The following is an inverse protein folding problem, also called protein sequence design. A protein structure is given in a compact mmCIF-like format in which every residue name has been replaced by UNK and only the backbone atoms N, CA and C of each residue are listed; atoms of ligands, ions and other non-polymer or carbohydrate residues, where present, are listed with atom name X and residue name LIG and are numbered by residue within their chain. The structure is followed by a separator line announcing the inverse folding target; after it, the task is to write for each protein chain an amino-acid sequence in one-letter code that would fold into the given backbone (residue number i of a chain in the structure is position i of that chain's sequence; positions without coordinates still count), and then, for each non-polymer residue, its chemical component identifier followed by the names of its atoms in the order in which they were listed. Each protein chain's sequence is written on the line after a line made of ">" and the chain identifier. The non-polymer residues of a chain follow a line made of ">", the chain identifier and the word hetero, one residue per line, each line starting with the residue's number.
data_IF_564870714341
#
_entry.id   IF_564870714341
#
_cell.length_a   1.000
_cell.length_b   1.000
_cell.length_c   1.000
_cell.angle_alpha   90.00
_cell.angle_beta   90.00
_cell.angle_gamma   90.00
#
_symmetry.space_group_name_H-M   'P 1'
#
loop_
_entity.id
_entity.type
_entity.pdbx_description
1 polymer ?
#
# COMPACT_ATOMS: atom_id res chain seq x y z
N UNK A 1 -35.33 74.93 -44.65
CA UNK A 1 -35.63 74.57 -43.29
C UNK A 1 -35.73 72.99 -43.12
N UNK A 2 -35.44 72.22 -42.11
CA UNK A 2 -34.41 72.56 -41.28
C UNK A 2 -33.01 72.48 -41.54
N UNK A 3 -31.96 72.95 -41.06
CA UNK A 3 -30.94 72.44 -39.86
C UNK A 3 -31.18 70.92 -39.67
N UNK A 4 -29.67 71.13 -39.14
CA UNK A 4 -28.59 71.02 -38.89
C UNK A 4 -26.97 70.14 -38.83
N UNK A 5 -26.31 70.49 -40.19
CA UNK A 5 -25.13 70.66 -39.45
C UNK A 5 -24.11 70.20 -39.00
N UNK A 6 -22.64 70.32 -39.31
CA UNK A 6 -21.38 70.22 -38.41
C UNK A 6 -21.02 68.50 -38.15
N UNK A 7 -19.64 68.34 -39.11
CA UNK A 7 -18.87 67.29 -38.95
C UNK A 7 -17.94 67.66 -37.76
N UNK A 8 -17.04 66.68 -37.15
CA UNK A 8 -15.74 66.59 -38.12
C UNK A 8 -14.73 64.65 -38.13
N UNK A 9 -14.11 64.26 -39.17
CA UNK A 9 -12.49 64.81 -39.09
C UNK A 9 -12.03 64.64 -38.02
N UNK A 10 -11.15 63.65 -38.32
CA UNK A 10 -9.76 63.08 -39.04
C UNK A 10 -9.24 61.88 -38.28
N UNK A 11 -8.20 60.80 -38.52
CA UNK A 11 -8.33 60.26 -40.26
C UNK A 11 -8.58 58.84 -40.01
N UNK A 12 -8.32 57.66 -40.64
CA UNK A 12 -7.07 57.30 -41.73
C UNK A 12 -7.05 56.14 -41.92
N UNK A 13 -6.16 55.77 -42.89
CA UNK A 13 -5.88 54.59 -44.13
C UNK A 13 -5.28 53.70 -43.08
N UNK A 14 -5.92 51.97 -43.16
CA UNK A 14 -5.91 51.45 -44.80
C UNK A 14 -4.97 50.44 -45.55
N UNK A 15 -4.52 49.57 -45.52
CA UNK A 15 -3.82 49.04 -46.23
C UNK A 15 -3.15 49.10 -47.14
N UNK A 16 -1.64 48.69 -47.39
CA UNK A 16 -0.64 48.14 -48.19
C UNK A 16 0.57 47.78 -47.51
N UNK A 17 1.40 46.45 -48.05
CA UNK A 17 1.56 45.68 -49.05
C UNK A 17 2.76 44.93 -49.37
N UNK A 18 3.14 43.97 -49.44
CA UNK A 18 4.36 43.32 -50.11
C UNK A 18 5.45 43.56 -49.43
N UNK A 19 6.24 42.23 -50.09
CA UNK A 19 7.90 42.27 -49.06
C UNK A 19 8.55 42.78 -49.62
N UNK A 20 9.68 42.86 -48.81
CA UNK A 20 11.12 42.64 -49.27
C UNK A 20 11.75 42.31 -47.77
N UNK A 21 13.07 42.06 -48.02
CA UNK A 21 13.82 40.79 -46.97
C UNK A 21 14.77 41.99 -46.15
N UNK A 22 15.38 41.55 -44.98
CA UNK A 22 16.68 41.57 -44.51
C UNK A 22 16.32 42.70 -43.17
N UNK A 23 16.68 41.76 -41.65
CA UNK A 23 16.67 42.82 -41.23
C UNK A 23 16.22 41.78 -39.54
N UNK A 24 17.46 41.91 -38.34
CA UNK A 24 16.98 41.82 -37.20
C UNK A 24 16.09 42.69 -36.30
N UNK A 25 14.83 42.12 -35.52
CA UNK A 25 15.23 41.78 -33.77
C UNK A 25 13.93 41.19 -33.85
N UNK A 26 13.89 41.25 -32.42
CA UNK A 26 13.07 40.63 -31.73
C UNK A 26 11.55 41.54 -30.93
N UNK A 27 10.43 41.14 -30.73
CA UNK A 27 9.54 41.25 -29.61
C UNK A 27 8.62 40.25 -29.48
N UNK A 28 7.89 39.58 -28.46
CA UNK A 28 7.18 38.84 -27.78
C UNK A 28 5.80 39.87 -28.25
N UNK A 29 4.75 38.87 -29.05
CA UNK A 29 3.17 38.94 -28.69
C UNK A 29 2.33 38.05 -29.23
N UNK A 30 2.86 36.94 -28.96
CA UNK A 30 1.71 35.78 -29.11
C UNK A 30 1.44 34.84 -28.20
N UNK A 31 1.31 34.92 -26.91
CA UNK A 31 0.69 33.61 -26.16
C UNK A 31 -0.25 33.76 -25.68
N UNK A 32 -1.11 33.88 -26.18
CA UNK A 32 -2.83 33.02 -25.28
C UNK A 32 -3.70 33.03 -26.57
N UNK A 33 -5.42 32.70 -25.92
CA UNK A 33 -6.06 32.09 -26.89
C UNK A 33 -5.74 30.59 -27.87
N UNK A 34 -4.93 29.47 -27.11
CA UNK A 34 -5.60 28.18 -27.56
C UNK A 34 -5.21 27.13 -26.43
N UNK A 35 -5.81 26.05 -26.64
CA UNK A 35 -5.68 24.99 -25.56
C UNK A 35 -6.10 24.76 -24.32
N UNK A 36 -7.41 25.77 -24.24
CA UNK A 36 -8.31 25.03 -22.73
C UNK A 36 -8.74 23.06 -22.58
N UNK A 37 -7.71 22.49 -23.37
CA UNK A 37 -7.79 20.93 -23.62
C UNK A 37 -6.54 20.33 -23.32
N UNK A 38 -6.25 20.35 -22.29
CA UNK A 38 -5.77 19.26 -21.82
C UNK A 38 -6.02 18.52 -20.06
N UNK A 39 -7.07 18.45 -19.55
CA UNK A 39 -7.42 17.96 -18.55
C UNK A 39 -7.51 16.54 -18.76
N UNK A 40 -6.74 15.87 -19.93
CA UNK A 40 -6.81 14.55 -19.40
C UNK A 40 -6.52 14.14 -18.15
N UNK A 41 -7.19 13.02 -17.61
CA UNK A 41 -6.90 12.44 -16.34
C UNK A 41 -5.35 11.45 -16.31
N UNK A 42 -3.91 12.51 -16.19
CA UNK A 42 -2.70 11.85 -15.42
C UNK A 42 -2.95 11.46 -14.19
N UNK A 43 -3.78 10.28 -14.33
CA UNK A 43 -3.51 9.20 -12.70
C UNK A 43 -1.82 9.06 -13.16
N UNK A 44 -1.47 9.66 -12.79
CA UNK A 44 0.20 10.27 -12.32
C UNK A 44 0.56 8.95 -11.84
N UNK A 45 1.76 8.14 -13.07
CA UNK A 45 2.24 6.85 -13.13
C UNK A 45 3.18 6.72 -11.68
N UNK A 46 3.07 6.22 -10.64
CA UNK A 46 3.67 6.45 -9.55
C UNK A 46 5.03 5.39 -9.59
N UNK A 47 5.94 5.73 -10.02
CA UNK A 47 7.26 5.21 -10.54
C UNK A 47 7.27 4.81 -9.00
N UNK A 48 8.11 3.53 -8.73
CA UNK A 48 8.69 2.66 -7.46
C UNK A 48 9.62 3.42 -7.09
N UNK A 49 9.37 3.20 -5.47
CA UNK A 49 9.53 4.26 -4.27
C UNK A 49 9.36 4.01 -3.11
N UNK A 50 10.33 4.69 -1.85
CA UNK A 50 9.91 4.35 -0.95
C UNK A 50 9.62 5.40 -0.18
N UNK A 51 8.23 5.64 0.01
CA UNK A 51 7.34 6.46 1.25
C UNK A 51 7.33 6.57 2.55
N UNK A 52 8.00 7.48 3.29
CA UNK A 52 7.91 7.76 4.38
C UNK A 52 7.45 8.48 5.03
N UNK A 53 6.61 8.22 5.98
CA UNK A 53 5.83 9.45 6.85
C UNK A 53 5.75 8.60 8.59
N UNK A 54 6.20 9.86 9.76
CA UNK A 54 5.81 8.99 11.11
C UNK A 54 6.33 7.84 11.78
N UNK A 55 7.70 7.91 11.12
CA UNK A 55 8.46 6.31 11.36
C UNK A 55 7.81 4.87 10.36
N UNK A 56 6.75 5.34 10.05
CA UNK A 56 6.74 4.02 8.54
C UNK A 56 7.72 4.28 7.33
N UNK A 57 7.25 3.01 6.75
CA UNK A 57 8.14 3.29 5.13
C UNK A 57 7.31 2.38 4.43
N UNK A 58 6.55 2.46 3.36
CA UNK A 58 5.74 1.80 1.86
C UNK A 58 7.17 1.58 1.23
N UNK A 59 7.13 0.67 0.91
CA UNK A 59 7.79 -0.02 -0.56
C UNK A 59 7.26 -0.07 -1.41
N UNK A 60 6.55 1.09 -2.32
CA UNK A 60 5.87 1.12 -3.35
C UNK A 60 6.56 0.60 -5.00
N UNK A 61 5.68 -0.54 -5.39
CA UNK A 61 5.64 -0.49 -6.66
C UNK A 61 5.54 0.73 -7.72
N UNK A 62 4.24 1.43 -7.26
CA UNK A 62 3.04 1.89 -7.96
C UNK A 62 1.86 1.51 -8.90
N UNK A 63 1.83 0.61 -8.76
CA UNK A 63 0.30 -0.27 -9.18
C UNK A 63 0.00 -1.08 -8.55
N UNK A 64 0.74 -1.49 -6.68
CA UNK A 64 0.16 -2.68 -5.89
C UNK A 64 -1.28 -2.40 -5.51
N UNK A 65 -2.26 -2.80 -5.34
CA UNK A 65 -3.51 -3.30 -4.73
C UNK A 65 -3.52 -3.77 -3.29
N UNK A 66 -1.94 -4.18 -2.90
CA UNK A 66 -1.95 -5.11 -1.60
C UNK A 66 -0.63 -4.25 -1.11
N UNK A 67 -0.85 -4.77 0.44
CA UNK A 67 -0.06 -4.05 1.28
C UNK A 67 0.61 -5.11 2.38
N UNK A 68 1.80 -5.85 2.17
CA UNK A 68 2.07 -6.57 3.60
C UNK A 68 2.82 -6.28 4.39
N UNK A 69 2.64 -6.30 5.81
CA UNK A 69 2.81 -5.45 7.19
C UNK A 69 4.24 -6.46 7.82
N UNK A 70 5.35 -5.84 7.95
CA UNK A 70 6.20 -7.17 7.44
C UNK A 70 7.46 -6.76 8.88
N UNK A 71 6.78 -6.15 9.91
CA UNK A 71 7.38 -5.74 11.12
C UNK A 71 6.63 -6.59 12.03
N UNK A 72 7.49 -6.76 13.43
CA UNK A 72 7.25 -7.24 14.21
C UNK A 72 5.84 -6.66 15.23
N UNK A 73 4.83 -7.30 15.40
CA UNK A 73 3.52 -7.09 15.94
C UNK A 73 3.26 -7.43 17.65
N UNK A 74 2.12 -6.78 18.22
CA UNK A 74 1.65 -7.83 19.45
C UNK A 74 0.36 -6.55 19.94
N UNK A 75 -0.63 -7.22 20.41
CA UNK A 75 -1.59 -6.90 21.24
C UNK A 75 -1.28 -7.12 22.72
N UNK A 76 -1.33 -5.91 23.68
CA UNK A 76 -1.88 -6.11 24.95
C UNK A 76 -3.08 -5.69 25.54
N UNK A 77 -3.92 -6.78 25.95
CA UNK A 77 -4.97 -6.65 26.66
C UNK A 77 -5.49 -5.68 27.65
N UNK A 78 -6.41 -5.21 28.51
CA UNK A 78 -6.38 -4.39 29.50
C UNK A 78 -6.41 -5.24 30.35
N UNK A 79 -6.91 -6.33 30.55
CA UNK A 79 -7.52 -6.62 32.33
C UNK A 79 -6.99 -7.60 32.92
N UNK A 80 -5.53 -8.22 32.08
CA UNK A 80 -4.48 -8.78 32.78
C UNK A 80 -3.75 -8.72 34.09
N UNK A 81 -4.90 -8.55 35.18
CA UNK A 81 -4.48 -8.23 36.37
C UNK A 81 -2.73 -8.81 37.41
N UNK A 82 -2.49 -9.53 36.58
CA UNK A 82 -0.98 -10.15 36.86
C UNK A 82 0.28 -8.90 36.18
N UNK A 83 -0.51 -7.78 35.44
CA UNK A 83 0.99 -7.34 34.64
C UNK A 83 0.85 -6.00 35.29
N UNK A 84 2.11 -5.45 36.18
CA UNK A 84 2.25 -3.75 36.60
C UNK A 84 2.61 -2.95 35.30
N UNK A 85 2.67 -3.13 34.43
CA UNK A 85 2.56 -2.39 33.21
C UNK A 85 0.83 -1.88 32.84
N UNK A 86 1.07 -0.52 32.92
CA UNK A 86 -0.14 0.02 32.43
C UNK A 86 0.40 -0.20 30.72
N UNK A 87 -1.38 0.26 30.12
CA UNK A 87 -0.97 0.25 28.67
C UNK A 87 -0.26 2.03 28.47
N UNK A 88 0.06 1.88 26.91
CA UNK A 88 1.30 2.88 26.95
C UNK A 88 0.05 3.65 26.00
N UNK A 89 -0.26 4.68 25.51
CA UNK A 89 0.07 5.41 24.44
C UNK A 89 -0.25 5.28 23.07
N UNK A 90 -1.59 4.95 22.65
CA UNK A 90 -2.11 4.53 20.95
C UNK A 90 -2.51 3.50 21.65
N UNK A 91 -2.32 2.39 22.63
CA UNK A 91 -2.78 1.14 23.08
C UNK A 91 -4.56 1.41 22.60
N UNK A 92 -5.06 1.21 21.72
CA UNK A 92 -6.81 0.87 21.40
C UNK A 92 -7.38 0.51 20.41
N UNK A 93 -8.59 0.86 19.78
CA UNK A 93 -9.51 0.23 19.07
C UNK A 93 -9.62 1.39 17.74
N UNK A 94 -9.20 0.86 16.55
CA UNK A 94 -9.35 1.52 15.44
C UNK A 94 -10.55 1.16 14.37
N UNK A 95 -10.47 1.73 13.14
CA UNK A 95 -11.55 1.45 12.37
C UNK A 95 -10.75 1.21 10.87
N UNK A 96 -11.37 0.01 10.02
CA UNK A 96 -10.42 0.00 9.02
C UNK A 96 -11.32 0.83 8.07
N UNK A 97 -10.64 1.67 7.18
CA UNK A 97 -10.56 2.45 6.24
C UNK A 97 -11.29 2.02 4.95
N UNK A 98 -12.33 3.01 4.61
CA UNK A 98 -13.26 2.62 3.33
C UNK A 98 -12.54 2.19 2.28
N UNK A 99 -13.08 0.87 1.71
CA UNK A 99 -12.33 0.28 0.27
C UNK A 99 -11.50 -0.59 0.61
N UNK A 100 -10.98 -0.76 2.10
CA UNK A 100 -10.31 -1.32 2.64
C UNK A 100 -10.25 -2.71 3.21
N UNK A 101 -10.09 -4.00 3.17
CA UNK A 101 -10.11 -4.80 4.34
C UNK A 101 -8.35 -5.46 4.83
N UNK A 102 -8.35 -6.42 5.23
CA UNK A 102 -7.30 -6.84 6.47
C UNK A 102 -7.11 -8.08 6.31
N UNK A 103 -6.74 -8.75 6.17
CA UNK A 103 -6.66 -10.41 5.96
C UNK A 103 -5.29 -10.98 6.80
N UNK A 104 -5.60 -11.72 8.35
CA UNK A 104 -4.87 -12.02 9.38
C UNK A 104 -4.64 -13.26 8.90
N UNK A 105 -3.08 -13.64 9.14
CA UNK A 105 -2.55 -15.14 8.74
C UNK A 105 -2.62 -15.84 10.02
N UNK A 106 -3.11 -15.61 11.11
CA UNK A 106 -2.62 -16.24 12.67
C UNK A 106 -4.17 -16.14 13.03
N UNK A 107 -4.80 -16.43 13.75
CA UNK A 107 -5.85 -16.55 14.78
C UNK A 107 -5.23 -15.38 15.65
N UNK A 108 -6.10 -14.61 16.51
CA UNK A 108 -5.79 -13.58 17.50
C UNK A 108 -5.15 -14.43 19.18
N UNK A 109 -4.34 -13.32 19.43
CA UNK A 109 -3.25 -13.50 20.19
C UNK A 109 -1.69 -14.39 20.12
N UNK A 110 -1.98 -15.11 18.92
CA UNK A 110 -0.50 -16.28 17.96
C UNK A 110 0.41 -15.35 17.66
N UNK A 111 1.18 -16.01 17.47
CA UNK A 111 2.71 -15.20 16.44
C UNK A 111 2.81 -15.95 15.12
N UNK A 112 2.75 -14.71 13.93
CA UNK A 112 3.00 -14.70 12.49
C UNK A 112 4.13 -15.18 12.03
N UNK A 113 4.29 -15.85 10.89
CA UNK A 113 5.43 -15.56 10.07
C UNK A 113 5.58 -14.93 8.86
N UNK A 114 5.85 -13.53 9.35
CA UNK A 114 6.15 -12.64 8.37
C UNK A 114 6.24 -12.28 6.93
N UNK A 115 7.81 -13.11 6.62
CA UNK A 115 8.17 -13.67 5.76
C UNK A 115 7.48 -14.90 4.92
N UNK A 116 6.84 -16.03 5.48
CA UNK A 116 5.98 -16.93 4.63
C UNK A 116 4.78 -15.99 4.61
N UNK A 117 3.97 -14.65 4.76
CA UNK A 117 2.75 -14.10 4.31
C UNK A 117 3.58 -13.52 2.82
N UNK A 118 4.86 -12.96 3.15
CA UNK A 118 4.75 -12.41 1.66
C UNK A 118 4.97 -13.24 0.88
N UNK A 119 6.49 -14.28 0.79
CA UNK A 119 6.20 -15.56 0.11
C UNK A 119 4.64 -15.89 -0.66
N UNK A 120 3.57 -16.23 0.44
CA UNK A 120 2.45 -16.88 -0.29
C UNK A 120 1.91 -15.37 -0.95
N UNK A 121 1.96 -14.59 -0.60
CA UNK A 121 0.83 -13.29 -1.07
C UNK A 121 1.70 -13.22 -2.84
N UNK A 122 2.97 -13.29 -2.81
CA UNK A 122 3.74 -13.05 -3.57
C UNK A 122 3.47 -13.96 -4.92
N UNK A 123 3.68 -15.29 -4.43
CA UNK A 123 3.27 -16.46 -5.29
C UNK A 123 1.76 -16.30 -5.83
N UNK A 124 1.20 -16.14 -5.10
CA UNK A 124 -0.26 -15.98 -5.69
C UNK A 124 -1.26 -14.89 -5.11
N UNK A 125 -0.76 -13.61 -6.08
CA UNK A 125 -1.61 -12.40 -5.93
C UNK A 125 -2.59 -11.54 -6.35
N UNK A 126 -3.03 -12.95 -7.40
CA UNK A 126 -4.97 -12.68 -7.66
C UNK A 126 -5.84 -13.70 -6.68
N UNK A 127 -4.95 -14.62 -5.91
CA UNK A 127 -6.04 -15.47 -4.93
C UNK A 127 -5.83 -14.65 -3.29
N UNK A 128 -4.58 -13.60 -3.45
CA UNK A 128 -4.81 -13.29 -2.20
C UNK A 128 -5.50 -11.80 -2.54
N UNK A 129 -5.62 -11.15 -3.45
CA UNK A 129 -6.75 -10.06 -3.60
C UNK A 129 -8.09 -10.56 -3.13
N UNK A 130 -8.85 -12.08 -3.12
CA UNK A 130 -9.55 -12.30 -2.54
C UNK A 130 -9.67 -12.71 -1.30
N UNK A 131 -8.48 -13.76 -0.67
CA UNK A 131 -8.30 -13.96 0.41
C UNK A 131 -7.59 -15.12 0.14
N UNK A 132 -6.44 -15.28 0.85
CA UNK A 132 -5.68 -16.81 0.50
C UNK A 132 -6.40 -17.99 1.01
N UNK A 133 -6.79 -18.34 0.41
CA UNK A 133 -7.70 -20.00 0.97
C UNK A 133 -6.08 -21.07 0.82
N UNK A 134 -6.10 -22.34 2.27
CA UNK A 134 -5.29 -23.03 2.08
C UNK A 134 -4.85 -23.98 1.16
N UNK A 135 -3.30 -23.80 0.53
CA UNK A 135 -3.14 -24.61 -0.65
C UNK A 135 -1.72 -25.51 -0.27
N UNK A 136 -1.60 -26.96 -1.03
CA UNK A 136 -0.62 -27.73 -0.27
C UNK A 136 0.74 -27.19 -0.93
N UNK A 137 0.81 -27.10 -2.24
CA UNK A 137 1.45 -27.13 -3.14
C UNK A 137 2.23 -28.67 -3.11
N UNK A 138 1.98 -29.84 -3.34
CA UNK A 138 1.93 -30.80 -2.99
C UNK A 138 0.68 -31.77 -3.95
N UNK A 139 1.42 -32.40 -5.29
CA UNK A 139 0.37 -33.90 -5.87
C UNK A 139 0.17 -34.74 -4.89
N UNK A 140 -1.21 -35.31 -5.40
CA UNK A 140 -1.36 -36.97 -4.46
C UNK A 140 -0.35 -37.87 -4.64
N UNK A 141 0.58 -37.87 -5.22
CA UNK A 141 1.52 -39.17 -5.61
C UNK A 141 2.65 -38.39 -4.60
N UNK A 142 2.92 -36.70 -4.45
CA UNK A 142 4.20 -36.62 -3.29
C UNK A 142 3.37 -36.14 -2.18
N UNK A 143 2.13 -36.76 -1.34
CA UNK A 143 1.33 -37.22 -0.50
C UNK A 143 1.73 -38.29 -0.11
N UNK A 144 1.37 -39.48 -1.08
CA UNK A 144 1.40 -40.69 -0.96
C UNK A 144 2.77 -41.11 -0.78
N UNK A 145 3.65 -40.71 -1.37
CA UNK A 145 5.22 -40.71 -1.08
C UNK A 145 5.96 -40.13 -0.05
N UNK A 146 5.11 -39.15 0.81
CA UNK A 146 5.08 -38.72 2.13
C UNK A 146 4.36 -39.56 3.01
N UNK A 147 3.66 -39.29 2.99
CA UNK A 147 3.01 -41.00 3.74
C UNK A 147 3.61 -42.05 4.04
N UNK A 148 4.28 -42.86 3.00
CA UNK A 148 4.44 -44.08 3.19
C UNK A 148 5.83 -43.79 4.18
N UNK A 149 6.93 -42.25 3.15
CA UNK A 149 8.03 -42.61 4.29
C UNK A 149 8.43 -42.02 5.33
N UNK A 150 6.82 -41.68 5.72
CA UNK A 150 6.95 -41.32 7.78
C UNK A 150 6.01 -42.21 8.17
N UNK A 151 5.44 -43.44 7.53
CA UNK A 151 4.64 -44.05 7.95
C UNK A 151 3.00 -43.65 8.81
N UNK A 152 3.03 -43.03 7.86
CA UNK A 152 1.21 -42.09 8.13
C UNK A 152 0.86 -42.74 7.16
N UNK A 153 -1.14 -41.95 7.04
CA UNK A 153 -1.93 -42.10 6.10
C UNK A 153 -1.92 -40.86 5.46
N UNK A 154 -2.24 -40.83 4.24
CA UNK A 154 -2.04 -39.61 3.22
C UNK A 154 -2.78 -38.67 3.83
N UNK A 155 -4.11 -38.38 4.64
CA UNK A 155 -5.05 -38.12 5.31
C UNK A 155 -4.22 -37.14 6.66
N UNK A 156 -3.69 -37.85 7.21
CA UNK A 156 -2.45 -37.37 8.02
C UNK A 156 -2.02 -36.71 8.16
N UNK A 157 -1.00 -36.67 6.63
CA UNK A 157 0.02 -35.75 6.29
C UNK A 157 -0.60 -34.28 5.18
N UNK A 158 -1.83 -34.68 4.81
CA UNK A 158 -2.70 -33.67 4.28
C UNK A 158 -2.70 -32.87 5.22
N UNK A 159 -3.21 -32.98 6.62
CA UNK A 159 -3.66 -32.38 7.83
C UNK A 159 -2.52 -31.83 8.24
N UNK A 160 -1.39 -32.26 8.53
CA UNK A 160 -0.32 -31.93 8.72
C UNK A 160 0.41 -31.09 7.99
N UNK A 161 -0.06 -30.88 6.65
CA UNK A 161 0.72 -30.15 5.73
C UNK A 161 -0.80 -28.76 6.00
N UNK A 162 -1.55 -28.80 6.02
CA UNK A 162 -2.83 -27.95 5.98
C UNK A 162 -2.42 -27.03 7.30
N UNK A 163 -2.20 -27.47 8.67
CA UNK A 163 -1.66 -27.22 9.53
C UNK A 163 -0.52 -26.18 9.91
N UNK A 164 0.12 -26.31 8.35
CA UNK A 164 1.96 -25.61 8.19
C UNK A 164 1.69 -24.72 7.35
N UNK A 165 0.39 -24.52 6.15
CA UNK A 165 0.30 -23.82 5.24
C UNK A 165 -0.28 -22.24 5.90
N UNK A 166 0.25 -21.22 4.81
CA UNK A 166 -0.05 -19.42 5.54
C UNK A 166 -1.14 -19.30 4.85
N UNK A 167 -1.71 -19.19 5.26
CA UNK A 167 -3.30 -18.51 4.52
C UNK A 167 -4.45 -18.13 5.64
N UNK A 168 -5.64 -17.11 5.01
CA UNK A 168 -5.97 -16.28 5.89
C UNK A 168 -7.09 -17.16 6.88
N UNK A 169 -6.68 -17.14 7.99
CA UNK A 169 -7.10 -17.44 9.09
C UNK A 169 -8.83 -16.44 9.56
N UNK A 170 -8.73 -15.29 9.64
CA UNK A 170 -9.67 -14.07 10.26
C UNK A 170 -9.22 -13.10 9.28
N UNK A 171 -10.33 -12.15 9.48
CA UNK A 171 -9.68 -10.66 8.44
C UNK A 171 -11.01 -9.58 9.12
N UNK A 172 -11.42 -8.64 9.17
CA UNK A 172 -11.69 -7.76 9.20
C UNK A 172 -12.17 -6.72 7.56
N UNK A 173 -13.07 -6.10 7.46
CA UNK A 173 -13.61 -5.36 6.78
C UNK A 173 -13.95 -3.52 6.56
N UNK A 174 -13.82 -3.05 5.78
CA UNK A 174 -14.17 -1.38 5.93
C UNK A 174 -15.41 -1.14 6.90
N UNK A 175 -14.94 -0.26 7.88
CA UNK A 175 -15.58 0.45 8.74
C UNK A 175 -15.94 -0.55 10.36
N UNK A 176 -15.22 -1.89 9.88
CA UNK A 176 -15.26 -2.86 11.06
C UNK A 176 -13.88 -2.11 11.78
N UNK A 177 -14.50 -2.68 13.51
CA UNK A 177 -13.61 -2.10 14.50
C UNK A 177 -12.85 -3.17 14.55
N UNK A 178 -11.15 -2.64 14.41
CA UNK A 178 -9.98 -3.83 14.54
C UNK A 178 -9.16 -3.21 15.49
N UNK A 179 -8.46 -4.32 16.47
CA UNK A 179 -7.50 -3.47 17.34
C UNK A 179 -6.18 -3.39 16.97
N UNK A 180 -5.80 -2.38 17.11
CA UNK A 180 -4.58 -1.23 17.10
C UNK A 180 -3.91 -1.57 17.75
N UNK A 181 -3.00 -2.59 16.68
CA UNK A 181 -1.75 -3.47 16.72
C UNK A 181 -0.84 -2.74 17.13
N UNK A 182 0.34 -2.77 18.40
CA UNK A 182 1.41 -1.61 18.37
C UNK A 182 2.60 -2.85 17.20
N UNK A 183 2.88 -2.17 16.33
CA UNK A 183 4.03 -2.24 15.42
C UNK A 183 5.21 -1.74 16.08
N UNK A 184 6.07 -2.91 15.95
CA UNK A 184 8.03 -2.91 16.32
C UNK A 184 8.91 -2.67 15.39
N UNK A 185 9.82 -2.15 14.68
CA UNK A 185 10.80 -2.16 13.81
C UNK A 185 11.53 -3.56 13.89
N UNK A 186 11.56 -3.84 12.70
CA UNK A 186 12.36 -5.09 12.51
C UNK A 186 13.35 -4.96 12.12
N UNK A 187 14.62 -5.73 12.82
CA UNK A 187 16.42 -5.15 12.62
C UNK A 187 16.51 -5.03 11.60
N UNK A 188 15.87 -6.30 10.48
CA UNK A 188 16.45 -5.98 8.88
C UNK A 188 15.39 -5.23 7.73
N UNK A 189 15.21 -3.99 8.35
CA UNK A 189 13.85 -3.40 8.15
C UNK A 189 14.28 -2.74 6.48
N UNK A 190 15.82 -1.91 6.71
CA UNK A 190 16.53 -1.98 5.29
C UNK A 190 16.66 -2.58 4.65
N UNK A 191 17.37 -3.59 4.60
CA UNK A 191 17.45 -4.88 3.81
C UNK A 191 16.20 -5.12 3.35
N UNK A 192 15.17 -5.51 3.74
CA UNK A 192 13.93 -6.44 3.04
C UNK A 192 13.28 -4.60 2.11
N UNK A 193 13.54 -3.57 2.17
CA UNK A 193 12.98 -2.51 1.65
C UNK A 193 13.72 -2.68 0.68
N UNK A 194 15.33 -2.71 0.17
CA UNK A 194 16.03 -2.40 -0.88
C UNK A 194 15.88 -4.12 -1.32
N UNK A 195 15.79 -5.36 -0.84
CA UNK A 195 15.28 -6.38 -1.63
C UNK A 195 14.10 -6.22 -2.64
N UNK A 196 12.77 -6.08 -1.73
CA UNK A 196 11.64 -5.44 -2.69
C UNK A 196 11.49 -4.65 -3.68
N UNK A 197 12.31 -3.52 -3.54
CA UNK A 197 12.39 -2.38 -4.66
C UNK A 197 13.78 -3.61 -5.69
N UNK A 198 14.51 -4.28 -5.51
CA UNK A 198 15.34 -4.70 -6.37
C UNK A 198 15.37 -5.96 -7.18
N UNK A 199 14.40 -6.80 -6.40
CA UNK A 199 14.43 -7.97 -6.68
C UNK A 199 13.17 -8.05 -7.69
N UNK A 200 12.64 -9.19 -8.32
CA UNK A 200 10.92 -9.14 -9.39
C UNK A 200 9.97 -9.98 -8.40
N UNK A 201 9.89 -8.99 -7.36
CA UNK A 201 8.67 -9.15 -6.35
C UNK A 201 7.38 -8.88 -7.45
N UNK A 202 6.12 -9.42 -7.09
CA UNK A 202 4.85 -9.03 -7.99
C UNK A 202 4.22 -7.71 -8.01
N UNK A 203 4.08 -7.10 -9.10
CA UNK A 203 4.26 -5.69 -8.85
C UNK A 203 2.77 -5.23 -7.82
N UNK A 204 1.99 -6.09 -7.96
CA UNK A 204 0.27 -6.04 -7.12
C UNK A 204 1.11 -5.83 -5.82
N UNK A 205 2.12 -6.19 -5.35
CA UNK A 205 1.65 -5.76 -4.02
C UNK A 205 3.23 -5.32 -3.40
N UNK A 206 2.86 -4.43 -2.25
CA UNK A 206 3.60 -3.64 -1.88
C UNK A 206 4.49 -3.85 -0.14
N UNK A 207 5.13 -3.50 0.51
CA UNK A 207 5.23 -3.81 1.97
C UNK A 207 5.35 -2.37 2.96
N UNK A 208 4.78 -2.40 3.92
CA UNK A 208 4.94 -1.77 5.08
C UNK A 208 5.94 -2.21 6.63
N UNK A 209 6.76 -1.36 6.71
CA UNK A 209 7.75 -1.67 7.64
C UNK A 209 7.93 -0.48 8.72
N UNK A 210 8.26 -0.82 10.16
CA UNK A 210 8.48 0.35 10.68
C UNK A 210 9.72 0.85 11.06
N UNK A 211 10.01 2.06 10.25
CA UNK A 211 11.74 2.64 10.65
C UNK A 211 11.81 3.14 11.97
N UNK A 212 11.19 4.01 12.67
CA UNK A 212 11.55 3.94 13.95
C UNK A 212 11.82 3.20 14.93
N UNK A 213 13.51 3.06 15.60
CA UNK A 213 14.39 2.06 16.11
C UNK A 213 13.73 2.29 17.52
N UNK A 214 13.17 3.46 18.35
CA UNK A 214 13.32 3.96 19.38
C UNK A 214 11.52 3.36 19.91
N UNK A 215 10.55 3.92 18.91
CA UNK A 215 8.64 3.69 19.42
C UNK A 215 8.54 3.10 18.93
N UNK A 216 7.26 2.46 19.40
CA UNK A 216 6.35 1.56 18.25
C UNK A 216 5.50 2.50 17.85
N UNK A 217 4.93 2.11 16.93
CA UNK A 217 4.19 2.42 15.93
C UNK A 217 2.48 1.65 16.13
N UNK A 218 1.67 2.25 15.36
CA UNK A 218 -0.24 1.72 15.90
C UNK A 218 -0.06 1.10 14.12
N UNK A 219 -1.03 0.24 13.88
CA UNK A 219 -2.11 -0.06 12.45
C UNK A 219 -2.82 1.19 12.40
N UNK A 220 -2.93 2.37 13.34
CA UNK A 220 -3.59 3.51 12.43
C UNK A 220 -2.75 4.36 12.04
N UNK A 221 -1.23 4.11 12.56
CA UNK A 221 -0.16 4.64 11.97
C UNK A 221 0.10 4.28 10.73
N UNK A 222 -0.34 3.30 10.03
CA UNK A 222 0.16 2.38 8.76
C UNK A 222 -1.16 2.92 7.98
N UNK A 223 -2.21 3.52 8.27
CA UNK A 223 -3.66 3.51 7.69
C UNK A 223 -3.74 5.24 7.43
N UNK A 224 -3.05 6.17 8.56
CA UNK A 224 -2.39 7.16 7.53
C UNK A 224 -1.23 7.55 6.76
N UNK A 225 -0.64 7.12 6.95
CA UNK A 225 0.57 6.69 6.13
C UNK A 225 0.14 6.64 4.44
N UNK A 226 -0.47 4.98 4.92
CA UNK A 226 -1.09 4.87 3.21
C UNK A 226 -2.02 6.35 2.56
N UNK A 227 -2.74 7.36 3.20
CA UNK A 227 -3.34 7.73 3.36
C UNK A 227 -2.42 9.30 3.07
N UNK A 228 -1.53 9.27 3.41
CA UNK A 228 -0.48 10.77 3.16
C UNK A 228 0.26 10.38 1.74
N UNK A 229 0.51 8.99 1.27
CA UNK A 229 1.63 8.46 -0.03
C UNK A 229 0.67 8.12 -1.22
N UNK A 230 -0.88 8.50 -0.93
CA UNK A 230 -1.93 8.43 -1.90
C UNK A 230 -1.90 7.39 -2.72
N UNK A 231 -1.55 6.14 -2.13
CA UNK A 231 -1.62 4.51 -2.41
C UNK A 231 -2.94 4.34 -2.16
N UNK A 232 -3.67 3.53 -3.17
CA UNK A 232 -5.27 2.76 -3.00
C UNK A 232 -5.03 1.38 -2.90
N UNK A 233 -4.65 0.98 -1.93
CA UNK A 233 -4.92 -0.63 -1.65
C UNK A 233 -6.15 -1.26 -0.94
N UNK A 234 -6.13 -2.32 -1.58
CA UNK A 234 -8.00 -2.93 -1.31
C UNK A 234 -7.54 -3.67 -0.46
N UNK A 235 -6.41 -4.68 0.06
CA UNK A 235 -5.74 -5.77 0.88
C UNK A 235 -4.96 -5.09 1.60
N UNK A 236 -4.72 -5.05 3.25
CA UNK A 236 -3.74 -5.48 4.21
C UNK A 236 -2.95 -6.59 4.74
N UNK A 237 -2.63 -7.43 4.05
CA UNK A 237 -1.55 -8.67 4.67
C UNK A 237 -1.02 -8.59 5.85
N UNK A 238 -1.74 -8.65 7.05
CA UNK A 238 -0.84 -8.53 8.17
C UNK A 238 -0.14 -9.75 8.62
N UNK A 239 0.92 -8.98 8.20
CA UNK A 239 2.29 -10.64 8.89
C UNK A 239 2.76 -10.68 9.90
N UNK A 240 2.46 -9.19 10.57
CA UNK A 240 2.65 -8.79 11.93
C UNK A 240 2.38 -10.41 13.20
N UNK A 241 2.90 -10.10 14.09
CA UNK A 241 2.78 -11.00 15.34
C UNK A 241 1.10 -10.41 15.95
N UNK A 242 0.37 -11.23 16.45
CA UNK A 242 -0.53 -10.73 17.01
C UNK A 242 -0.66 -11.23 18.55
N UNK A 243 0.24 -11.75 19.18
CA UNK A 243 0.15 -11.51 19.84
C UNK A 243 1.37 -10.64 20.86
N UNK A 244 1.12 -10.15 22.19
CA UNK A 244 2.08 -9.19 22.78
C UNK A 244 3.59 -10.32 22.87
N UNK A 245 4.72 -9.31 22.40
CA UNK A 245 6.05 -10.43 23.04
C UNK A 245 5.92 -9.76 24.53
N UNK A 246 6.29 -10.81 26.09
CA UNK A 246 7.10 -10.50 27.30
C UNK A 246 8.48 -10.28 26.55
N UNK A 247 8.88 -9.17 27.03
CA UNK A 247 10.02 -9.31 27.47
C UNK A 247 10.12 -9.08 28.94
#
# INVERSE_FOLDING_TARGET
>A
MPKSILSPIIPITSTQSIFDTVGKSENNFSKNVKSVRNIQNVAAKISPRVFNHNGIALSQTGHAKQLVILTHGGWKELENKSTTFRRQVGDGWTHVPTGLRIDFYTEDKNFTKGPSVLSEVNKRPNDALKGLEPHLGLSESDLLLLANSRNKSVESIRDDMLNLATYKKDGVTEGERVKDYALYHHENTHALIQQHQNEKYSPDVDIALVTDKKHKRHLSDIFETIKKSGAEYQVIHFGACRRCFSR
#
